data_IF_372508510538
#
_entry.id   IF_372508510538
#
_cell.length_a   1.000
_cell.length_b   1.000
_cell.length_c   1.000
_cell.angle_alpha   90.00
_cell.angle_beta   90.00
_cell.angle_gamma   90.00
#
_symmetry.space_group_name_H-M   'P 1'
#
loop_
_entity.id
_entity.type
_entity.pdbx_description
1 polymer ?
#
# COMPACT_ATOMS: atom_id res chain seq x y z
N UNK A 1 11.19 7.50 -18.09
CA UNK A 1 10.81 7.58 -17.12
C UNK A 1 9.19 8.30 -16.53
N UNK A 2 8.66 7.31 -15.62
CA UNK A 2 6.93 8.09 -15.27
C UNK A 2 6.51 9.44 -15.16
N UNK A 3 5.90 9.52 -14.88
CA UNK A 3 5.24 10.91 -15.56
C UNK A 3 4.15 11.13 -14.18
N UNK A 4 4.96 11.81 -12.91
CA UNK A 4 3.84 12.61 -11.69
C UNK A 4 2.78 12.34 -11.77
N UNK A 5 2.49 13.60 -12.81
CA UNK A 5 1.14 13.83 -13.27
C UNK A 5 -0.09 13.05 -13.63
N UNK A 6 0.55 12.03 -14.20
CA UNK A 6 -0.20 11.13 -14.99
C UNK A 6 -0.62 9.81 -13.94
N UNK A 7 0.37 9.51 -13.50
CA UNK A 7 0.54 8.49 -12.69
C UNK A 7 -0.32 8.88 -11.02
N UNK A 8 -0.53 9.92 -10.63
CA UNK A 8 -1.33 10.45 -9.10
C UNK A 8 -2.60 10.74 -9.87
N UNK A 9 -2.70 11.40 -11.22
CA UNK A 9 -4.41 11.35 -11.80
C UNK A 9 -5.19 9.86 -12.52
N UNK A 10 -4.57 9.10 -12.56
CA UNK A 10 -4.68 7.40 -13.00
C UNK A 10 -5.42 6.76 -11.44
N UNK A 11 -4.23 7.34 -9.69
CA UNK A 11 -4.57 6.72 -8.80
C UNK A 11 -5.79 7.32 -8.59
N UNK A 12 -5.73 8.69 -8.39
CA UNK A 12 -7.19 9.63 -8.15
C UNK A 12 -8.47 9.23 -8.79
N UNK A 13 -8.47 8.96 -9.88
CA UNK A 13 -9.77 8.18 -10.99
C UNK A 13 -9.98 7.00 -10.22
N UNK A 14 -9.04 6.34 -10.39
CA UNK A 14 -9.64 4.36 -9.63
C UNK A 14 -10.35 4.88 -8.20
N UNK A 15 -9.28 5.89 -7.32
CA UNK A 15 -10.17 5.93 -6.09
C UNK A 15 -11.45 6.87 -5.82
N UNK A 16 -11.49 7.65 -6.44
CA UNK A 16 -12.70 8.58 -6.33
C UNK A 16 -13.74 7.68 -7.08
N UNK A 17 -13.78 7.19 -8.46
CA UNK A 17 -14.76 6.00 -8.64
C UNK A 17 -14.97 5.01 -7.76
N UNK A 18 -14.26 4.68 -7.39
CA UNK A 18 -14.12 2.86 -7.21
C UNK A 18 -15.36 3.45 -5.54
N UNK A 19 -15.16 4.49 -4.74
CA UNK A 19 -15.61 5.25 -3.77
C UNK A 19 -16.79 5.78 -3.80
N UNK A 20 -17.12 6.26 -5.02
CA UNK A 20 -18.35 7.26 -5.54
C UNK A 20 -19.17 5.86 -5.82
N UNK A 21 -19.36 4.77 -6.42
CA UNK A 21 -19.84 4.12 -7.55
C UNK A 21 -20.00 2.88 -6.46
N UNK A 22 -19.29 2.47 -5.60
CA UNK A 22 -19.12 1.32 -4.38
C UNK A 22 -20.11 1.58 -3.25
N UNK A 23 -20.03 3.26 -2.90
CA UNK A 23 -20.80 4.05 -1.74
C UNK A 23 -22.37 3.68 -2.15
N UNK A 24 -22.51 4.65 -2.98
CA UNK A 24 -23.65 4.42 -3.78
C UNK A 24 -24.64 3.28 -4.55
N UNK A 25 -24.13 1.97 -4.48
CA UNK A 25 -24.41 0.54 -4.71
C UNK A 25 -24.80 0.14 -3.17
N UNK A 26 -24.09 0.40 -2.21
CA UNK A 26 -24.17 0.13 -0.98
C UNK A 26 -25.17 0.30 -0.01
N UNK A 27 -25.38 1.75 -0.14
CA UNK A 27 -26.35 2.44 0.50
C UNK A 27 -28.08 2.13 -0.41
N UNK A 28 -27.85 2.05 -1.91
CA UNK A 28 -29.09 1.48 -2.51
C UNK A 28 -29.41 0.41 -2.06
N UNK A 29 -28.57 -0.78 -2.28
CA UNK A 29 -28.90 -2.04 -1.81
C UNK A 29 -29.08 -2.23 -0.39
N UNK A 30 -28.84 -1.77 0.61
CA UNK A 30 -28.99 -1.31 2.00
C UNK A 30 -30.84 -0.90 1.91
N UNK A 31 -30.72 0.28 1.51
CA UNK A 31 -32.07 0.77 1.55
C UNK A 31 -33.35 0.42 0.57
N UNK A 32 -32.86 -0.70 0.18
CA UNK A 32 -34.16 -1.49 -0.65
C UNK A 32 -34.31 -2.86 -0.17
N UNK A 33 -33.45 -3.71 0.89
CA UNK A 33 -33.69 -4.37 1.70
C UNK A 33 -35.65 -4.40 1.94
N UNK A 34 -36.50 -5.21 2.01
CA UNK A 34 -37.33 -5.33 1.80
C UNK A 34 -38.42 -5.18 1.24
N UNK A 35 -37.83 -4.56 0.08
CA UNK A 35 -38.84 -3.55 -1.16
C UNK A 35 -38.68 -4.55 -2.37
N UNK A 36 -37.45 -5.14 -2.50
CA UNK A 36 -36.69 -5.25 -3.58
C UNK A 36 -36.75 -6.95 -3.47
N UNK A 37 -36.71 -7.93 -4.81
CA UNK A 37 -36.50 -8.93 -4.63
C UNK A 37 -35.20 -9.48 -3.99
N UNK A 38 -34.92 -10.19 -3.26
CA UNK A 38 -33.73 -10.20 -2.29
C UNK A 38 -32.26 -10.50 -2.60
N UNK A 39 -32.27 -11.53 -4.04
CA UNK A 39 -31.11 -11.30 -4.91
C UNK A 39 -31.09 -10.50 -5.58
N UNK A 40 -31.56 -9.48 -6.11
CA UNK A 40 -31.30 -8.46 -6.60
C UNK A 40 -30.33 -7.37 -5.09
N UNK A 41 -31.02 -7.29 -3.92
CA UNK A 41 -30.40 -6.25 -2.96
C UNK A 41 -28.77 -7.07 -2.97
N UNK A 42 -29.31 -8.23 -2.67
CA UNK A 42 -27.37 -9.25 -2.24
C UNK A 42 -26.77 -8.97 -3.74
N UNK A 43 -27.06 -8.74 -5.05
CA UNK A 43 -26.17 -8.38 -6.13
C UNK A 43 -25.64 -7.25 -5.96
N UNK A 44 -26.24 -6.08 -5.69
CA UNK A 44 -26.03 -4.58 -5.55
C UNK A 44 -25.16 -4.68 -4.07
N UNK A 45 -25.46 -5.05 -3.05
CA UNK A 45 -24.04 -5.28 -1.95
C UNK A 45 -23.05 -6.13 -2.73
N UNK A 46 -22.98 -6.90 -3.40
CA UNK A 46 -21.51 -7.77 -3.69
C UNK A 46 -20.87 -6.40 -4.68
N UNK A 47 -21.53 -6.17 -5.61
CA UNK A 47 -20.95 -5.06 -6.39
C UNK A 47 -20.44 -3.79 -5.94
N UNK A 48 -21.59 -3.43 -4.94
CA UNK A 48 -20.37 -2.31 -4.31
C UNK A 48 -19.80 -2.64 -3.38
N UNK A 49 -19.37 -2.93 -2.95
CA UNK A 49 -18.09 -4.03 -2.49
C UNK A 49 -17.04 -4.49 -2.88
N UNK A 50 -17.02 -4.83 -4.01
CA UNK A 50 -16.05 -4.75 -5.26
C UNK A 50 -15.68 -3.43 -5.73
N UNK A 51 -16.05 -2.57 -5.93
CA UNK A 51 -15.64 -1.17 -6.67
C UNK A 51 -15.41 -0.31 -4.99
N UNK A 52 -15.68 -1.27 -3.55
CA UNK A 52 -15.25 -0.24 -2.58
C UNK A 52 -13.43 -1.14 -2.42
N UNK A 53 -13.44 -1.92 -2.50
CA UNK A 53 -11.75 -2.76 -3.32
C UNK A 53 -11.09 -2.05 -4.12
N UNK A 54 -11.69 -1.70 -5.17
CA UNK A 54 -11.15 -1.55 -6.08
C UNK A 54 -10.59 0.26 -5.68
N UNK A 55 -11.63 1.36 -4.92
CA UNK A 55 -11.42 2.40 -4.52
C UNK A 55 -9.94 2.37 -3.49
N UNK A 56 -10.47 1.41 -2.55
CA UNK A 56 -8.81 1.01 -1.86
C UNK A 56 -7.50 0.63 -1.99
N UNK A 57 -7.76 0.10 -3.82
CA UNK A 57 -6.15 -0.41 -3.90
C UNK A 57 -5.65 1.07 -4.59
N UNK A 58 -6.94 1.64 -5.45
CA UNK A 58 -6.22 3.13 -5.73
C UNK A 58 -5.82 3.95 -4.68
N UNK A 59 -6.15 4.25 -3.22
CA UNK A 59 -5.56 4.76 -2.38
C UNK A 59 -4.13 4.37 -2.01
N UNK A 60 -4.01 3.04 -2.17
CA UNK A 60 -2.79 2.02 -1.91
C UNK A 60 -1.64 2.59 -2.73
N UNK A 61 -2.17 2.85 -4.22
CA UNK A 61 -1.40 3.24 -5.38
C UNK A 61 -0.99 4.71 -5.37
N UNK A 62 -1.68 5.51 -4.68
CA UNK A 62 -1.65 6.91 -4.67
C UNK A 62 -0.74 7.39 -3.74
N UNK A 63 -0.61 6.53 -2.46
CA UNK A 63 0.45 6.24 -1.27
C UNK A 63 1.84 6.21 -1.86
N UNK A 64 1.58 5.03 -2.80
CA UNK A 64 2.86 4.43 -3.46
C UNK A 64 3.47 5.39 -3.98
N UNK A 65 2.58 6.11 -4.91
CA UNK A 65 3.34 7.49 -6.07
C UNK A 65 3.76 8.43 -5.05
N UNK A 66 2.99 9.22 -4.30
CA UNK A 66 3.80 9.67 -3.41
C UNK A 66 5.02 9.48 -2.56
N UNK A 67 5.48 8.54 -2.53
CA UNK A 67 6.77 7.94 -1.89
C UNK A 67 7.60 8.04 -3.03
N UNK A 68 7.33 7.48 -3.90
CA UNK A 68 8.54 7.44 -5.34
C UNK A 68 8.53 8.56 -6.12
N UNK A 69 8.22 9.63 -5.49
CA UNK A 69 8.29 10.91 -6.06
C UNK A 69 8.89 11.98 -5.38
N UNK A 70 9.80 12.90 -5.63
CA UNK A 70 10.40 14.29 -4.51
C UNK A 70 8.69 15.22 -4.69
N UNK A 71 8.36 15.55 -3.88
CA UNK A 71 7.27 16.30 -3.23
C UNK A 71 7.60 17.71 -3.90
N UNK A 72 8.97 18.58 -4.28
CA UNK A 72 9.11 19.74 -4.50
C UNK A 72 9.17 19.83 -6.44
N UNK A 73 10.37 18.37 -7.25
CA UNK A 73 10.17 18.90 -8.32
C UNK A 73 9.68 17.61 -9.21
N UNK A 74 8.97 17.01 -7.79
CA UNK A 74 8.43 15.64 -8.83
C UNK A 74 9.10 14.87 -9.98
N UNK A 75 10.39 14.93 -9.77
CA UNK A 75 11.32 14.03 -10.13
C UNK A 75 11.05 12.05 -9.20
N UNK A 76 11.43 11.20 -10.39
CA UNK A 76 11.16 10.04 -9.04
C UNK A 76 12.65 9.87 -9.17
N UNK A 77 11.98 8.86 -7.41
CA UNK A 77 13.46 8.96 -6.98
C UNK A 77 14.27 7.30 -7.98
N UNK A 78 15.85 7.43 -7.88
CA UNK A 78 16.51 6.52 -8.11
C UNK A 78 16.75 5.51 -6.96
N UNK A 79 16.47 4.42 -6.56
CA UNK A 79 16.25 3.38 -5.41
C UNK A 79 18.07 3.37 -4.80
N UNK A 80 18.98 3.15 -5.95
CA UNK A 80 19.82 3.05 -5.83
C UNK A 80 20.90 4.33 -5.37
N UNK A 81 20.55 5.50 -5.98
CA UNK A 81 20.97 6.44 -5.87
C UNK A 81 20.52 7.59 -4.62
N UNK A 82 19.00 7.90 -4.93
CA UNK A 82 18.79 8.95 -3.55
C UNK A 82 18.23 8.16 -2.68
N UNK A 83 17.78 6.56 -2.69
CA UNK A 83 17.20 6.14 -1.43
C UNK A 83 18.41 5.49 -0.39
N UNK A 84 18.63 6.18 0.83
CA UNK A 84 19.50 5.18 1.53
C UNK A 84 18.39 4.77 3.01
N UNK A 85 18.95 3.54 3.58
CA UNK A 85 17.73 3.31 4.57
C UNK A 85 18.55 2.24 5.42
N UNK A 86 17.91 2.36 6.77
CA UNK A 86 18.57 1.49 7.89
C UNK A 86 17.83 0.98 9.11
N UNK A 87 18.54 -0.23 9.29
CA UNK A 87 17.55 -0.44 10.56
C UNK A 87 17.59 0.41 11.75
N UNK A 88 16.34 0.81 12.32
CA UNK A 88 16.80 1.45 13.72
C UNK A 88 16.33 0.78 14.80
N UNK A 89 15.56 -0.26 14.59
CA UNK A 89 15.23 -1.00 15.96
C UNK A 89 14.34 -2.17 15.16
N UNK A 90 14.24 -3.44 16.24
CA UNK A 90 13.92 -4.83 15.85
C UNK A 90 13.53 -5.42 16.69
N UNK A 91 11.87 -5.69 16.49
CA UNK A 91 10.76 -6.36 17.55
C UNK A 91 10.54 -8.19 17.65
N UNK A 92 10.96 -8.24 18.44
CA UNK A 92 10.87 -9.94 17.59
C UNK A 92 9.68 -10.63 18.67
N UNK A 93 8.36 -10.32 18.02
CA UNK A 93 7.30 -11.01 18.43
C UNK A 93 7.37 -12.61 18.37
N UNK A 94 5.81 -13.47 18.72
CA UNK A 94 5.69 -15.17 18.90
C UNK A 94 5.76 -15.68 17.60
N UNK A 95 5.45 -14.97 16.39
CA UNK A 95 5.04 -15.11 14.91
C UNK A 95 5.69 -14.64 14.01
N UNK A 96 6.13 -13.25 14.39
CA UNK A 96 7.16 -12.86 13.02
C UNK A 96 8.26 -11.36 14.24
N UNK A 97 8.89 -11.36 13.25
CA UNK A 97 9.93 -10.62 13.78
C UNK A 97 9.98 -9.32 12.64
N UNK A 98 9.55 -8.07 13.13
CA UNK A 98 9.48 -6.62 12.46
C UNK A 98 10.47 -6.13 12.74
N UNK A 99 10.98 -5.08 12.06
CA UNK A 99 12.18 -3.81 12.12
C UNK A 99 11.70 -3.06 11.56
N UNK A 100 11.68 -1.82 12.22
CA UNK A 100 11.25 -0.46 11.90
C UNK A 100 12.90 0.43 10.99
N UNK A 101 12.76 0.49 9.90
CA UNK A 101 13.22 0.91 9.05
C UNK A 101 12.91 2.59 8.82
N UNK A 102 14.34 3.05 9.28
CA UNK A 102 14.35 4.53 8.80
C UNK A 102 14.99 4.94 7.37
N UNK A 103 14.35 5.93 6.42
CA UNK A 103 14.19 5.85 5.06
C UNK A 103 14.70 7.61 4.86
N UNK A 104 16.11 8.02 4.18
CA UNK A 104 16.08 8.77 3.75
C UNK A 104 16.20 8.86 2.22
N UNK A 105 15.46 10.08 1.90
CA UNK A 105 15.33 10.10 0.50
C UNK A 105 16.41 11.37 -0.30
N UNK A 106 17.11 11.48 -0.86
CA UNK A 106 17.77 12.72 -1.17
C UNK A 106 17.31 13.00 -2.85
N UNK A 107 16.57 13.32 -3.50
CA UNK A 107 16.36 13.56 -5.28
C UNK A 107 17.57 14.33 -5.52
N UNK A 108 18.38 13.44 -6.78
CA UNK A 108 19.50 14.02 -7.09
C UNK A 108 19.17 15.12 -8.31
N UNK A 109 17.56 15.71 -8.90
CA UNK A 109 17.36 16.77 -9.55
C UNK A 109 17.28 18.26 -8.79
N UNK A 110 16.83 17.96 -7.31
CA UNK A 110 16.44 19.50 -6.69
C UNK A 110 17.21 19.47 -5.53
N UNK A 111 17.81 18.52 -4.55
CA UNK A 111 18.70 18.25 -3.64
C UNK A 111 17.75 17.90 -2.46
N UNK A 112 15.84 17.70 -2.57
CA UNK A 112 14.94 18.17 -1.73
C UNK A 112 15.18 16.62 -0.80
N UNK A 113 15.28 16.66 0.51
CA UNK A 113 15.46 15.81 1.52
C UNK A 113 14.31 15.67 1.87
N UNK A 114 13.72 14.15 2.22
CA UNK A 114 12.82 13.35 2.79
C UNK A 114 13.27 12.22 3.78
N UNK A 115 12.66 12.48 5.03
CA UNK A 115 12.78 11.07 5.80
C UNK A 115 11.54 10.43 5.93
N UNK A 116 11.34 9.28 6.10
CA UNK A 116 10.21 8.38 7.47
C UNK A 116 10.84 7.28 7.51
N UNK A 117 9.95 7.01 8.35
CA UNK A 117 10.25 5.89 9.08
C UNK A 117 8.64 4.44 8.85
N UNK A 118 9.67 3.59 9.00
CA UNK A 118 8.56 2.53 8.14
C UNK A 118 8.68 1.01 9.05
N UNK A 119 7.64 0.51 9.62
CA UNK A 119 7.58 -0.91 10.23
C UNK A 119 7.27 -1.56 9.09
N UNK A 120 8.73 -2.89 8.98
CA UNK A 120 8.72 -4.25 7.83
C UNK A 120 8.60 -5.16 8.82
N UNK A 121 7.64 -6.65 7.88
CA UNK A 121 8.08 -8.12 9.05
C UNK A 121 9.59 -8.28 7.87
N UNK A 122 10.34 -8.60 8.88
CA UNK A 122 11.91 -8.83 8.41
C UNK A 122 11.84 -10.45 8.30
N UNK A 123 10.87 -11.29 9.30
CA UNK A 123 11.17 -12.92 9.20
C UNK A 123 9.90 -13.02 10.06
N UNK A 124 9.57 -14.37 9.67
CA UNK A 124 8.34 -15.03 10.17
C UNK A 124 8.93 -16.58 10.89
N UNK A 125 8.46 -16.41 12.08
CA UNK A 125 8.34 -17.84 12.81
C UNK A 125 7.43 -19.09 12.06
N UNK A 126 8.20 -19.94 11.76
CA UNK A 126 6.70 -20.90 11.25
C UNK A 126 7.47 -21.93 11.65
N UNK A 127 6.68 -22.90 12.13
CA UNK A 127 6.87 -24.29 12.59
C UNK A 127 6.64 -25.77 11.52
N UNK A 128 7.88 -26.73 11.41
CA UNK A 128 7.99 -27.96 10.94
C UNK A 128 6.73 -28.52 11.50
N UNK A 129 6.47 -29.80 10.48
CA UNK A 129 5.16 -30.84 10.98
C UNK A 129 6.29 -31.53 12.19
N UNK A 130 6.96 -31.23 12.74
CA UNK A 130 7.86 -32.00 13.54
C UNK A 130 7.78 -31.05 15.06
N UNK A 131 7.00 -29.91 14.54
CA UNK A 131 7.06 -28.89 15.95
C UNK A 131 8.06 -27.83 16.34
N UNK A 132 9.13 -28.09 15.35
CA UNK A 132 10.22 -27.05 15.45
C UNK A 132 10.45 -25.83 14.71
N UNK A 133 10.65 -24.78 15.53
CA UNK A 133 10.63 -23.27 14.97
C UNK A 133 11.63 -23.26 13.86
N UNK A 134 11.00 -22.57 13.43
CA UNK A 134 11.83 -21.81 12.04
C UNK A 134 11.93 -20.58 11.38
N UNK A 135 12.83 -20.31 11.75
CA UNK A 135 12.90 -18.85 11.33
C UNK A 135 12.70 -18.41 9.75
N UNK A 136 12.00 -18.62 9.31
CA UNK A 136 12.11 -17.44 7.40
C UNK A 136 12.23 -16.15 7.51
N UNK A 137 13.64 -15.98 7.34
CA UNK A 137 13.87 -14.59 6.95
C UNK A 137 13.53 -14.17 5.06
N UNK A 138 13.16 -12.94 5.50
CA UNK A 138 12.76 -12.11 4.03
C UNK A 138 14.07 -10.73 4.29
N UNK A 139 14.38 -10.77 2.95
CA UNK A 139 15.38 -9.88 2.05
C UNK A 139 14.68 -8.71 2.49
N UNK A 140 15.36 -8.34 3.52
CA UNK A 140 15.31 -6.37 3.66
C UNK A 140 15.70 -5.75 2.57
N UNK A 141 16.19 -5.38 1.88
CA UNK A 141 16.80 -4.95 0.76
C UNK A 141 15.46 -4.79 -0.17
N UNK A 142 15.10 -5.96 -0.66
CA UNK A 142 13.89 -6.35 -1.91
C UNK A 142 12.23 -5.54 -1.12
N UNK A 143 12.30 -5.55 0.63
CA UNK A 143 11.16 -5.45 1.11
C UNK A 143 11.41 -3.56 1.48
N UNK A 144 12.99 -3.23 1.07
CA UNK A 144 12.75 -1.51 1.31
C UNK A 144 12.70 -1.06 -0.04
N UNK A 145 12.86 -2.11 -0.96
CA UNK A 145 12.88 -1.30 -2.91
C UNK A 145 10.94 -1.78 -2.88
N UNK A 146 10.63 -2.22 -2.31
CA UNK A 146 8.73 -2.70 -2.82
C UNK A 146 8.03 -1.44 -2.16
N UNK A 147 8.36 -0.23 -1.10
CA UNK A 147 7.76 0.72 -0.19
C UNK A 147 7.86 1.75 -1.44
N UNK A 148 8.75 1.80 -2.16
CA UNK A 148 8.72 2.94 -3.65
C UNK A 148 8.73 2.08 -4.74
N UNK A 149 8.66 1.15 -5.36
CA UNK A 149 8.13 -0.11 -6.64
C UNK A 149 7.32 -0.92 -6.49
#
# INVERSE_FOLDING_TARGET
MKNYKKEKSKAIAIMSVGFAIGGALLITGVATLGTLVEIACIALIIVGAVFLLLGYIGFGILKKVKRSFCPKCHAQYIYNDDVEWFEADRTVGDRKVDATLDITCVCHECGHEKQFTKKVEIARIVKDSAGNEQIREHNVEHLARRLFF
#
